data_IF_130883446376
#
_entry.id   IF_130883446376
#
_cell.length_a   1.000
_cell.length_b   1.000
_cell.length_c   1.000
_cell.angle_alpha   90.00
_cell.angle_beta   90.00
_cell.angle_gamma   90.00
#
_symmetry.space_group_name_H-M   'P 1'
#
loop_
_entity.id
_entity.type
_entity.pdbx_description
1 polymer ?
#
# COMPACT_ATOMS: atom_id res chain seq x y z
N UNK A 1 -18.52 -16.20 -10.77
CA UNK A 1 -19.09 -14.67 -10.83
C UNK A 1 -17.84 -14.07 -12.03
N UNK A 2 -18.44 -13.81 -12.46
CA UNK A 2 -17.66 -12.71 -13.47
C UNK A 2 -16.63 -11.88 -12.76
N UNK A 3 -15.10 -12.40 -12.94
CA UNK A 3 -14.09 -11.24 -12.22
C UNK A 3 -14.59 -9.43 -12.98
N UNK A 4 -14.86 -8.38 -12.53
CA UNK A 4 -14.93 -7.41 -12.11
C UNK A 4 -13.77 -7.06 -13.16
N UNK A 5 -14.17 -6.75 -14.88
CA UNK A 5 -13.66 -6.27 -15.96
C UNK A 5 -13.38 -4.51 -15.72
N UNK A 6 -12.34 -4.23 -14.64
CA UNK A 6 -11.65 -3.23 -14.57
C UNK A 6 -10.24 -3.14 -15.88
N UNK A 7 -10.58 -2.58 -16.39
CA UNK A 7 -8.99 -1.81 -17.18
C UNK A 7 -7.85 -1.49 -16.33
N UNK A 8 -8.52 -1.09 -14.92
CA UNK A 8 -7.31 -0.60 -14.06
C UNK A 8 -7.00 -1.50 -13.00
N UNK A 9 -5.85 -2.24 -12.84
CA UNK A 9 -5.54 -2.70 -11.40
C UNK A 9 -4.33 -2.67 -11.00
N UNK A 10 -4.52 -2.90 -9.53
CA UNK A 10 -3.59 -2.32 -8.57
C UNK A 10 -3.25 -4.09 -7.96
N UNK A 11 -2.38 -4.45 -7.70
CA UNK A 11 -1.77 -5.55 -7.22
C UNK A 11 -1.34 -5.27 -5.80
N UNK A 12 -1.31 -5.46 -4.74
CA UNK A 12 -0.78 -5.14 -3.03
C UNK A 12 -0.45 -6.19 -2.89
N UNK A 13 0.18 -6.45 -1.66
CA UNK A 13 1.09 -7.33 -1.00
C UNK A 13 0.09 -7.97 -0.03
N UNK A 14 -0.85 -7.53 0.95
CA UNK A 14 -2.06 -7.81 1.63
C UNK A 14 -3.03 -7.71 1.73
N UNK A 15 -4.04 -8.11 2.70
CA UNK A 15 -5.25 -8.11 2.87
C UNK A 15 -5.87 -6.63 3.34
N UNK A 16 -4.74 -5.58 4.27
CA UNK A 16 -5.53 -4.90 4.86
C UNK A 16 -4.96 -3.93 3.60
N UNK A 17 -4.80 -3.51 2.61
CA UNK A 17 -4.40 -2.60 2.02
C UNK A 17 -5.61 -2.55 0.57
N UNK A 18 -6.15 -4.06 0.43
CA UNK A 18 -7.63 -3.84 0.00
C UNK A 18 -8.64 -3.04 0.66
N UNK A 19 -8.74 -2.66 1.64
CA UNK A 19 -9.52 -1.61 2.59
C UNK A 19 -9.05 -0.45 2.54
N UNK A 20 -7.66 -0.28 3.04
CA UNK A 20 -7.01 0.91 3.60
C UNK A 20 -7.08 1.81 2.17
N UNK A 21 -6.42 1.49 0.96
CA UNK A 21 -6.61 2.05 -0.18
C UNK A 21 -7.33 2.67 -0.76
N UNK A 22 -8.70 2.28 -0.99
CA UNK A 22 -9.91 3.16 -1.08
C UNK A 22 -10.08 3.78 -0.13
N UNK A 23 -10.76 3.76 0.73
CA UNK A 23 -10.70 4.67 2.12
C UNK A 23 -9.58 5.80 1.69
N UNK A 24 -8.75 5.49 1.91
CA UNK A 24 -7.56 6.82 1.99
C UNK A 24 -7.64 7.29 0.39
N UNK A 25 -8.13 6.76 -0.58
CA UNK A 25 -8.13 7.30 -2.11
C UNK A 25 -9.47 8.17 -1.95
N UNK A 26 -10.52 8.03 -0.96
CA UNK A 26 -12.04 8.87 -0.98
C UNK A 26 -11.54 9.44 -0.05
N UNK A 27 -11.26 9.89 0.97
CA UNK A 27 -10.81 10.85 2.02
C UNK A 27 -9.54 12.20 1.03
N UNK A 28 -9.10 11.69 0.15
CA UNK A 28 -8.18 12.47 -0.52
C UNK A 28 -9.00 12.89 -1.91
N UNK A 29 -10.25 12.99 -1.87
CA UNK A 29 -11.06 13.70 -2.78
C UNK A 29 -11.63 12.66 -4.14
N UNK A 30 -11.41 11.64 -4.03
CA UNK A 30 -11.63 10.79 -5.21
C UNK A 30 -12.80 9.80 -4.77
N UNK A 31 -13.82 9.66 -5.72
CA UNK A 31 -14.64 8.95 -5.40
C UNK A 31 -14.32 7.20 -6.23
N UNK A 32 -14.22 6.75 -4.42
CA UNK A 32 -14.23 5.13 -5.32
C UNK A 32 -14.25 4.08 -6.07
N UNK A 33 -15.88 4.97 -6.41
CA UNK A 33 -16.81 3.96 -7.14
C UNK A 33 -17.10 4.80 -7.96
N UNK A 34 -18.10 4.46 -9.31
CA UNK A 34 -18.07 5.14 -11.21
C UNK A 34 -19.36 5.37 -10.72
N UNK A 35 -20.37 5.86 -11.86
CA UNK A 35 -21.62 5.95 -11.86
C UNK A 35 -22.29 4.27 -11.77
N UNK A 36 -22.00 3.39 -11.60
CA UNK A 36 -22.50 1.89 -12.58
C UNK A 36 -21.41 1.14 -10.98
N UNK A 37 -21.58 1.75 -9.86
CA UNK A 37 -21.00 0.98 -8.78
C UNK A 37 -20.02 -0.06 -9.06
N UNK A 38 -19.25 0.32 -9.80
CA UNK A 38 -17.84 -0.30 -9.89
C UNK A 38 -16.52 0.42 -9.19
N UNK A 39 -15.72 -0.17 -8.90
CA UNK A 39 -14.61 0.54 -8.47
C UNK A 39 -13.97 1.12 -9.42
N UNK A 40 -13.12 2.44 -8.90
CA UNK A 40 -12.49 2.92 -10.48
C UNK A 40 -10.93 2.13 -10.58
N UNK A 41 -10.64 1.28 -9.72
CA UNK A 41 -9.49 0.95 -10.10
C UNK A 41 -9.67 -0.54 -9.19
N UNK A 42 -9.74 -1.90 -9.81
CA UNK A 42 -9.09 -3.43 -9.44
C UNK A 42 -8.43 -3.37 -8.61
N UNK A 43 -8.81 -3.65 -6.97
CA UNK A 43 -7.18 -4.22 -6.62
C UNK A 43 -7.06 -5.73 -6.04
N UNK A 44 -6.10 -6.78 -6.32
CA UNK A 44 -5.81 -7.77 -5.71
C UNK A 44 -5.03 -8.18 -4.84
N UNK A 45 -5.10 -8.77 -4.34
CA UNK A 45 -4.18 -9.26 -2.91
C UNK A 45 -2.78 -10.51 -3.93
N UNK A 46 -2.08 -10.15 -3.51
CA UNK A 46 -0.71 -11.58 -4.06
C UNK A 46 -0.74 -12.66 -2.38
N UNK A 47 -0.73 -11.97 -1.56
CA UNK A 47 -0.69 -12.95 -0.36
C UNK A 47 1.07 -13.09 -0.23
N UNK A 48 1.70 -12.07 -0.07
CA UNK A 48 2.99 -12.01 -0.06
C UNK A 48 3.83 -11.44 -1.58
N UNK A 49 4.60 -10.75 -1.47
CA UNK A 49 5.58 -10.22 -2.67
C UNK A 49 5.90 -11.04 -3.61
N UNK A 50 6.69 -12.11 -2.71
CA UNK A 50 6.78 -13.50 -3.72
C UNK A 50 6.42 -13.89 -4.71
N UNK A 51 4.56 -13.58 -4.27
CA UNK A 51 3.76 -14.12 -5.57
C UNK A 51 4.10 -13.28 -6.55
N UNK A 52 4.76 -11.76 -6.51
CA UNK A 52 4.56 -10.89 -7.24
C UNK A 52 5.90 -11.45 -8.23
N UNK A 53 5.41 -12.43 -9.05
CA UNK A 53 6.35 -13.39 -10.17
C UNK A 53 6.26 -12.67 -11.60
N UNK A 54 6.97 -12.79 -12.29
CA UNK A 54 7.46 -12.51 -13.98
C UNK A 54 5.55 -12.85 -14.63
N UNK A 55 5.78 -14.39 -13.96
CA UNK A 55 4.59 -14.78 -14.62
C UNK A 55 2.93 -14.03 -14.48
N UNK A 56 3.11 -13.65 -13.31
CA UNK A 56 1.68 -13.04 -12.44
C UNK A 56 1.81 -11.44 -13.62
N UNK A 57 2.94 -11.10 -13.79
CA UNK A 57 3.13 -9.60 -14.42
C UNK A 57 2.77 -9.55 -15.90
N UNK A 58 3.59 -10.76 -16.67
CA UNK A 58 3.40 -10.98 -18.02
C UNK A 58 1.96 -11.28 -17.91
N UNK A 59 1.09 -12.06 -17.21
CA UNK A 59 -0.42 -12.13 -17.42
C UNK A 59 -1.28 -11.17 -17.03
N UNK A 60 -0.68 -10.56 -16.39
CA UNK A 60 -1.77 -9.08 -16.39
C UNK A 60 -1.77 -7.95 -17.44
N UNK A 61 -0.12 -7.86 -17.68
CA UNK A 61 -0.08 -7.46 -19.24
C UNK A 61 -0.69 -7.54 -19.81
N UNK A 62 -0.73 -8.86 -20.51
CA UNK A 62 -1.27 -9.60 -21.12
C UNK A 62 -2.50 -9.64 -22.11
N UNK A 63 -3.59 -9.37 -20.38
CA UNK A 63 -4.42 -9.54 -20.18
C UNK A 63 -5.52 -7.93 -21.16
N UNK A 64 -6.33 -8.87 -22.34
CA UNK A 64 -6.65 -7.47 -23.52
C UNK A 64 -7.24 -6.41 -22.83
N UNK A 65 -7.68 -6.12 -21.96
CA UNK A 65 -8.28 -4.70 -21.25
C UNK A 65 -7.71 -4.11 -20.41
N UNK A 66 -6.34 -4.70 -20.19
CA UNK A 66 -5.08 -3.77 -18.74
C UNK A 66 -5.10 -2.81 -19.86
N UNK A 67 -5.15 -1.48 -19.00
CA UNK A 67 -4.47 -0.14 -19.53
C UNK A 67 -3.56 0.23 -18.59
N UNK A 68 -3.74 -0.14 -17.12
CA UNK A 68 -3.16 0.31 -16.26
C UNK A 68 -2.65 -0.60 -15.12
N UNK A 69 -1.81 -1.19 -15.21
CA UNK A 69 -1.02 -1.83 -14.01
C UNK A 69 -0.04 -1.58 -12.83
N UNK A 70 -0.53 -1.50 -11.51
CA UNK A 70 0.37 -0.64 -10.42
C UNK A 70 0.36 -1.93 -10.08
N UNK A 71 2.14 -2.14 -9.24
CA UNK A 71 2.29 -2.74 -7.33
C UNK A 71 2.30 -1.97 -6.45
N UNK A 72 1.82 -2.71 -5.52
CA UNK A 72 2.13 -1.87 -4.22
C UNK A 72 2.74 -3.14 -3.32
N UNK A 73 4.20 -2.69 -2.65
CA UNK A 73 4.81 -3.71 -1.94
C UNK A 73 5.29 -3.32 -0.57
N UNK A 74 5.69 -3.85 0.20
CA UNK A 74 6.07 -3.51 1.39
C UNK A 74 7.43 -3.55 1.38
N UNK A 75 8.63 -2.19 1.88
CA UNK A 75 9.86 -2.48 2.01
C UNK A 75 10.38 -3.55 2.81
N UNK A 76 9.67 -3.77 3.52
CA UNK A 76 10.07 -4.56 5.07
C UNK A 76 11.61 -4.02 5.84
N UNK A 77 12.47 -4.53 5.81
CA UNK A 77 13.83 -3.94 6.41
C UNK A 77 14.75 -3.72 5.40
N UNK A 78 14.50 -3.58 3.61
CA UNK A 78 15.36 -3.15 2.89
C UNK A 78 14.71 -2.74 1.91
N UNK A 79 14.19 -1.44 1.51
CA UNK A 79 13.74 -1.22 0.31
C UNK A 79 14.40 -1.46 -0.64
N UNK A 80 16.36 -1.29 -0.68
CA UNK A 80 16.50 -1.21 -2.36
C UNK A 80 16.54 -3.22 -2.64
N UNK A 81 16.91 -4.03 -1.64
CA UNK A 81 16.36 -5.29 -1.98
C UNK A 81 15.01 -5.51 -2.43
N UNK A 82 13.80 -4.89 -1.63
CA UNK A 82 13.07 -5.43 -2.24
C UNK A 82 12.81 -4.68 -3.47
N UNK A 83 13.36 -3.71 -3.97
CA UNK A 83 13.03 -2.67 -4.94
C UNK A 83 14.09 -3.80 -6.48
N UNK A 84 15.09 -4.30 -5.90
CA UNK A 84 15.42 -5.14 -7.17
C UNK A 84 14.82 -6.71 -7.46
N UNK A 85 14.31 -7.32 -6.02
CA UNK A 85 13.39 -8.49 -6.37
C UNK A 85 12.33 -8.25 -6.98
N UNK A 86 11.48 -6.90 -7.34
CA UNK A 86 10.46 -6.24 -8.34
C UNK A 86 10.77 -5.88 -9.50
N UNK A 87 12.02 -5.20 -9.73
CA UNK A 87 12.19 -5.26 -11.03
C UNK A 87 12.95 -6.63 -11.87
N UNK A 88 13.72 -7.48 -10.50
CA UNK A 88 13.54 -8.37 -11.72
C UNK A 88 12.80 -9.38 -11.99
N UNK A 89 11.80 -8.96 -11.52
CA UNK A 89 10.41 -9.86 -11.87
C UNK A 89 9.73 -9.09 -12.69
N UNK A 90 10.26 -7.89 -13.01
CA UNK A 90 9.48 -7.50 -14.18
C UNK A 90 10.25 -6.77 -15.44
N UNK A 91 11.64 -7.26 -15.52
CA UNK A 91 12.27 -7.40 -16.54
C UNK A 91 12.17 -7.88 -17.55
N UNK A 92 11.62 -9.50 -17.88
CA UNK A 92 11.07 -10.14 -18.55
C UNK A 92 9.80 -9.15 -19.81
N UNK A 93 9.10 -8.54 -19.05
CA UNK A 93 8.03 -7.74 -19.65
C UNK A 93 8.56 -6.61 -19.81
N UNK A 94 8.94 -5.84 -19.14
CA UNK A 94 9.05 -4.41 -18.98
C UNK A 94 11.07 -4.31 -19.54
N UNK A 95 11.49 -3.82 -20.37
CA UNK A 95 13.06 -3.66 -20.52
C UNK A 95 13.63 -2.26 -19.97
N UNK A 96 12.61 -1.20 -19.75
CA UNK A 96 13.02 -0.10 -19.43
C UNK A 96 12.51 0.55 -18.45
N UNK A 97 12.94 -0.41 -17.04
CA UNK A 97 12.89 -0.38 -15.33
C UNK A 97 14.48 0.30 -14.93
N UNK A 98 14.32 1.59 -14.11
CA UNK A 98 15.49 1.65 -13.95
C UNK A 98 16.14 0.86 -12.86
N UNK A 99 17.83 0.87 -12.24
CA UNK A 99 18.45 0.54 -11.43
C UNK A 99 17.87 0.72 -10.41
N UNK A 100 17.58 2.08 -9.83
CA UNK A 100 16.95 2.77 -8.67
C UNK A 100 15.49 3.07 -8.62
N UNK A 101 14.70 2.86 -7.58
CA UNK A 101 13.08 3.39 -7.69
C UNK A 101 13.12 4.85 -7.58
N UNK A 102 11.97 5.62 -8.15
CA UNK A 102 12.54 7.15 -8.01
C UNK A 102 11.71 7.33 -6.61
N UNK A 103 12.06 8.52 -5.92
CA UNK A 103 11.22 8.47 -4.79
C UNK A 103 9.97 8.86 -4.89
N UNK A 104 9.29 9.78 -5.89
CA UNK A 104 7.67 9.75 -6.53
C UNK A 104 7.60 8.98 -6.52
N UNK A 105 7.45 7.13 -6.75
CA UNK A 105 7.30 6.05 -7.26
C UNK A 105 7.67 5.93 -8.61
N UNK A 106 7.62 4.78 -9.15
CA UNK A 106 7.98 4.70 -10.18
C UNK A 106 6.40 4.65 -11.23
N UNK A 107 6.39 5.28 -12.34
CA UNK A 107 5.62 5.02 -13.65
C UNK A 107 6.17 5.23 -15.05
N UNK A 108 6.16 4.24 -15.79
CA UNK A 108 6.49 3.96 -16.51
C UNK A 108 5.39 3.99 -17.91
N UNK A 109 5.38 3.51 -19.28
CA UNK A 109 4.90 3.53 -20.14
C UNK A 109 5.44 1.99 -20.87
N UNK A 110 4.89 1.05 -20.85
CA UNK A 110 5.58 -0.29 -21.27
C UNK A 110 5.41 -0.35 -23.24
N UNK A 111 6.37 -0.87 -23.82
CA UNK A 111 5.97 -1.18 -24.84
C UNK A 111 4.85 -1.41 -25.70
N UNK A 112 4.19 -1.92 -25.68
CA UNK A 112 2.59 -1.89 -25.87
C UNK A 112 1.77 -1.10 -25.32
N UNK A 113 1.92 0.31 -24.65
CA UNK A 113 1.74 1.28 -24.17
C UNK A 113 0.47 1.39 -22.98
N UNK A 114 1.00 0.41 -22.55
CA UNK A 114 -0.26 0.19 -20.98
C UNK A 114 0.90 1.01 -20.04
N UNK A 115 0.45 1.46 -18.96
CA UNK A 115 1.08 2.46 -18.01
C UNK A 115 1.26 1.26 -16.54
N UNK A 116 2.47 1.66 -16.47
CA UNK A 116 3.33 0.57 -15.34
C UNK A 116 3.67 1.43 -14.40
N UNK A 117 2.75 1.04 -13.20
CA UNK A 117 4.08 1.54 -11.67
C UNK A 117 3.88 1.10 -10.77
N UNK A 118 5.28 0.97 -9.47
CA UNK A 118 5.55 0.63 -8.42
C UNK A 118 5.75 1.63 -7.54
N UNK A 119 5.04 0.75 -6.14
CA UNK A 119 5.09 1.79 -5.11
C UNK A 119 5.83 1.08 -3.86
N UNK A 120 6.94 1.27 -3.69
CA UNK A 120 6.99 0.82 -2.27
C UNK A 120 6.84 1.16 -0.43
N UNK A 121 6.56 1.14 0.09
CA UNK A 121 6.11 1.54 1.05
C UNK A 121 7.22 1.27 2.25
N UNK A 122 6.96 2.29 2.67
CA UNK A 122 5.92 3.55 3.22
C UNK A 122 6.48 4.61 2.21
N UNK A 123 6.91 5.19 1.41
CA UNK A 123 7.36 6.31 0.66
C UNK A 123 8.53 5.57 -0.32
N UNK A 124 8.85 4.89 -0.52
CA UNK A 124 9.78 4.58 -1.97
C UNK A 124 11.21 4.86 -1.37
N UNK A 125 11.65 5.47 0.02
CA UNK A 125 12.94 5.41 0.51
C UNK A 125 13.50 4.85 1.59
N UNK A 126 12.50 4.66 2.62
CA UNK A 126 12.98 4.24 4.08
C UNK A 126 11.81 2.60 3.73
N UNK A 127 12.83 1.60 4.80
CA UNK A 127 12.27 0.59 5.37
C UNK A 127 10.80 0.65 6.08
N UNK A 128 9.85 -0.38 6.13
CA UNK A 128 8.58 0.17 6.35
C UNK A 128 7.54 -1.06 5.82
N UNK A 129 6.49 -0.94 6.11
CA UNK A 129 5.42 -1.60 5.39
C UNK A 129 4.17 -0.55 5.59
N UNK A 130 2.84 -1.55 5.01
CA UNK A 130 2.04 -0.68 5.50
C UNK A 130 1.28 0.06 6.69
N UNK A 131 1.84 -0.66 7.51
CA UNK A 131 1.66 -0.12 9.50
C UNK A 131 2.70 1.34 9.33
N UNK A 132 3.35 1.07 9.07
CA UNK A 132 4.57 2.42 9.30
C UNK A 132 4.35 3.42 8.24
N UNK A 133 3.32 3.36 7.02
CA UNK A 133 3.03 4.49 6.49
C UNK A 133 1.40 5.19 6.95
N UNK A 134 0.91 4.12 7.44
CA UNK A 134 -0.59 4.67 8.16
C UNK A 134 -0.01 5.24 9.59
N UNK A 135 1.13 4.68 10.25
CA UNK A 135 1.21 5.95 11.38
C UNK A 135 1.93 7.49 10.84
N UNK A 136 2.15 7.78 10.03
CA UNK A 136 2.48 9.14 9.50
C UNK A 136 0.95 10.12 9.67
N UNK A 137 0.06 8.84 9.62
CA UNK A 137 -1.49 9.69 9.52
C UNK A 137 -2.20 9.73 11.43
N UNK A 138 -0.95 9.40 11.99
CA UNK A 138 -1.45 9.60 13.62
C UNK A 138 -1.48 11.01 13.81
N UNK A 139 -2.22 11.53 14.20
CA UNK A 139 -3.11 13.17 14.47
C UNK A 139 -1.93 13.56 15.69
N UNK A 140 -1.25 14.83 15.55
CA UNK A 140 -0.77 15.61 16.67
C UNK A 140 -0.88 15.17 18.36
N UNK A 141 -2.37 15.73 18.00
CA UNK A 141 -2.73 15.37 19.94
C UNK A 141 -3.05 13.28 20.28
N UNK A 142 -2.55 12.69 19.49
CA UNK A 142 -2.31 11.76 19.14
C UNK A 142 -1.35 11.04 19.82
N UNK A 143 -0.02 11.67 19.60
CA UNK A 143 1.31 11.57 19.48
C UNK A 143 2.17 10.90 20.64
N UNK A 144 1.49 11.25 22.36
CA UNK A 144 1.72 10.95 23.48
C UNK A 144 1.44 9.94 23.70
N UNK A 145 0.06 9.22 23.18
CA UNK A 145 -0.53 7.73 23.46
C UNK A 145 0.08 6.94 22.37
N UNK A 146 0.33 7.51 20.73
CA UNK A 146 1.37 6.54 19.89
C UNK A 146 2.48 6.20 20.27
N UNK A 147 3.37 7.04 20.94
CA UNK A 147 4.72 6.64 21.58
C UNK A 147 4.01 5.78 22.91
N UNK A 148 3.48 5.71 23.57
CA UNK A 148 3.08 4.93 24.40
C UNK A 148 2.54 3.24 23.94
N UNK A 149 1.95 3.41 22.96
CA UNK A 149 1.57 2.30 22.62
C UNK A 149 2.77 1.65 21.73
N UNK A 150 3.73 2.50 21.44
CA UNK A 150 5.82 1.86 20.77
C UNK A 150 5.63 1.64 21.80
N UNK A 151 6.42 1.89 23.15
CA UNK A 151 6.81 1.60 24.33
C UNK A 151 6.52 0.05 24.95
N UNK A 152 4.70 0.34 25.44
CA UNK A 152 4.00 -1.08 25.32
C UNK A 152 4.31 -2.21 24.27
N UNK A 153 3.72 -2.23 23.24
CA UNK A 153 4.18 -3.13 22.86
C UNK A 153 5.47 -3.82 22.59
N UNK A 154 6.70 -2.93 22.67
CA UNK A 154 7.71 -3.15 22.90
C UNK A 154 8.07 -4.44 24.32
N UNK A 155 7.55 -3.65 25.51
CA UNK A 155 7.50 -4.81 26.96
C UNK A 155 6.83 -5.59 26.52
N UNK A 156 5.61 -5.48 26.29
CA UNK A 156 4.79 -6.76 25.93
C UNK A 156 5.43 -7.88 25.50
N UNK A 157 6.88 -7.93 24.62
CA UNK A 157 7.21 -9.22 23.88
C UNK A 157 8.50 -9.69 25.38
N UNK A 158 8.60 -8.73 26.12
CA UNK A 158 9.54 -9.23 27.88
C UNK A 158 8.54 -9.68 28.51
N UNK A 159 6.89 -9.39 28.10
CA UNK A 159 5.87 -10.37 28.85
C UNK A 159 5.58 -11.32 28.04
N UNK A 160 5.81 -11.91 27.31
CA UNK A 160 5.86 -13.12 26.88
C UNK A 160 4.47 -12.89 25.77
N UNK A 161 4.52 -11.88 24.78
CA UNK A 161 3.98 -11.76 23.27
C UNK A 161 4.45 -12.53 22.76
N UNK A 162 3.56 -13.07 21.76
CA UNK A 162 4.01 -14.01 20.85
C UNK A 162 4.03 -13.68 19.30
N UNK A 163 3.82 -12.45 19.01
CA UNK A 163 3.89 -11.65 17.82
C UNK A 163 5.62 -11.81 17.39
N UNK A 164 5.33 -11.91 15.88
CA UNK A 164 6.96 -11.48 15.35
C UNK A 164 7.75 -10.52 15.58
N UNK A 165 9.20 -10.55 15.84
CA UNK A 165 10.16 -9.32 15.25
C UNK A 165 8.89 -8.55 14.74
N UNK A 166 9.21 -9.01 13.42
CA UNK A 166 9.11 -8.51 11.82
C UNK A 166 7.53 -7.90 11.81
N UNK A 167 6.53 -7.99 13.13
CA UNK A 167 5.20 -7.46 12.97
C UNK A 167 5.10 -6.19 13.77
N UNK A 168 6.24 -6.03 14.63
CA UNK A 168 6.53 -4.69 15.65
C UNK A 168 5.15 -3.58 15.78
N UNK A 169 5.12 -2.87 14.38
CA UNK A 169 4.67 -1.85 13.46
C UNK A 169 2.91 -1.82 13.59
N UNK A 170 2.81 -3.31 13.19
CA UNK A 170 1.48 -4.02 13.64
C UNK A 170 1.15 -4.00 14.56
N UNK A 171 1.70 -4.77 15.65
CA UNK A 171 1.52 -4.50 17.10
C UNK A 171 1.15 -3.42 17.50
N UNK A 172 2.72 -2.64 17.43
CA UNK A 172 2.34 -0.98 17.38
C UNK A 172 0.67 -0.27 17.39
N UNK A 173 0.18 -0.11 16.00
CA UNK A 173 -0.51 0.49 15.49
C UNK A 173 -2.03 -0.09 15.91
N UNK A 174 -2.20 -1.16 15.92
CA UNK A 174 -3.55 -1.94 16.77
C UNK A 174 -3.46 -1.63 17.97
N UNK A 175 -2.13 -1.57 18.94
CA UNK A 175 -2.30 -1.69 20.16
C UNK A 175 -3.18 0.08 20.44
N UNK A 176 -2.67 0.93 19.46
CA UNK A 176 -2.95 2.63 19.57
C UNK A 176 -4.31 2.72 19.30
N UNK A 177 -4.82 1.56 18.27
CA UNK A 177 -5.82 1.75 17.69
C UNK A 177 -7.06 1.20 18.74
N UNK A 178 -6.57 -0.11 19.23
CA UNK A 178 -7.27 -0.33 20.81
C UNK A 178 -7.85 1.01 21.82
N UNK A 179 -7.30 1.91 21.97
CA UNK A 179 -7.18 2.80 22.76
C UNK A 179 -8.10 3.72 22.14
N UNK A 180 -8.47 3.75 20.64
CA UNK A 180 -9.29 5.00 20.18
C UNK A 180 -10.79 5.04 20.42
N UNK A 181 -11.68 5.87 19.77
CA UNK A 181 -12.96 5.79 20.08
C UNK A 181 -13.91 5.36 19.45
N UNK A 182 -14.84 4.65 19.58
CA UNK A 182 -15.05 2.92 19.88
C UNK A 182 -14.01 2.09 19.01
N UNK A 183 -13.41 1.56 20.56
CA UNK A 183 -11.83 0.34 20.52
C UNK A 183 -12.69 -0.53 19.76
N UNK A 184 -10.89 -1.10 19.05
CA UNK A 184 -11.59 -2.55 18.52
C UNK A 184 -11.82 -2.26 16.74
N UNK A 185 -11.79 -1.06 16.40
CA UNK A 185 -12.00 -0.82 14.76
C UNK A 185 -10.89 -1.43 14.42
N UNK A 186 -11.19 -2.21 12.84
CA UNK A 186 -10.13 -2.03 11.80
C UNK A 186 -9.22 -0.78 10.95
N UNK A 187 -7.92 -1.40 10.74
CA UNK A 187 -7.55 -0.41 10.36
C UNK A 187 -8.24 0.66 9.39
N UNK A 188 -8.64 0.32 8.45
CA UNK A 188 -9.32 1.11 7.35
C UNK A 188 -10.38 2.00 7.62
N UNK A 189 -11.22 1.72 8.74
CA UNK A 189 -12.27 1.94 9.66
C UNK A 189 -11.90 3.35 10.74
N UNK A 190 -10.13 3.41 10.71
CA UNK A 190 -9.43 4.44 11.55
C UNK A 190 -9.49 5.38 10.24
N UNK A 191 -9.01 5.18 9.25
CA UNK A 191 -8.95 6.49 8.00
C UNK A 191 -10.54 7.09 8.16
N UNK A 192 -11.47 5.70 7.66
CA UNK A 192 -12.77 6.33 7.52
C UNK A 192 -13.86 7.28 8.30
N UNK A 193 -12.92 7.19 9.58
CA UNK A 193 -13.78 8.30 10.56
C UNK A 193 -12.84 9.19 11.62
N UNK A 194 -11.73 8.70 10.31
CA UNK A 194 -10.86 10.17 11.07
C UNK A 194 -10.24 10.31 12.12
N UNK A 195 -9.69 9.00 12.70
CA UNK A 195 -9.15 8.73 13.71
C UNK A 195 -7.80 9.05 13.04
N UNK A 196 -7.12 8.36 12.11
CA UNK A 196 -5.97 8.62 11.44
C UNK A 196 -6.34 9.93 10.24
N UNK A 197 -5.53 10.74 10.36
CA UNK A 197 -5.71 11.91 9.40
C UNK A 197 -5.34 11.81 8.06
N UNK A 198 -5.81 11.12 6.75
CA UNK A 198 -5.41 10.85 5.33
C UNK A 198 -4.73 11.96 5.10
N UNK A 199 -4.72 13.11 5.21
CA UNK A 199 -4.64 14.08 4.76
C UNK A 199 -3.10 14.88 4.97
N UNK A 200 -2.25 14.19 5.88
CA UNK A 200 -0.84 14.16 6.39
C UNK A 200 0.11 14.36 5.41
N UNK A 201 1.00 15.19 5.01
CA UNK A 201 1.72 15.60 3.80
C UNK A 201 2.70 14.62 3.54
N UNK A 202 3.19 13.63 4.22
CA UNK A 202 3.83 12.51 4.05
C UNK A 202 3.24 11.34 3.42
N UNK A 203 1.83 11.30 3.52
CA UNK A 203 1.06 11.03 2.62
C UNK A 203 0.74 11.14 1.28
N UNK A 204 0.58 12.41 1.13
CA UNK A 204 0.10 13.00 -0.22
C UNK A 204 1.25 12.40 -1.29
N UNK A 205 2.42 11.77 -1.32
CA UNK A 205 3.35 11.26 -2.42
C UNK A 205 2.48 9.73 -2.72
N UNK A 206 2.37 8.86 -1.95
CA UNK A 206 1.30 8.06 -2.71
C UNK A 206 0.46 8.18 -3.29
N UNK A 207 -0.54 8.96 -2.66
CA UNK A 207 -2.03 9.98 -3.39
C UNK A 207 -1.56 10.02 -4.78
N UNK A 208 -0.69 10.82 -4.74
CA UNK A 208 0.19 11.76 -5.64
C UNK A 208 0.55 11.05 -7.19
N UNK A 209 1.06 9.68 -7.01
CA UNK A 209 1.21 8.52 -7.74
C UNK A 209 0.09 7.87 -8.30
N UNK A 210 -0.25 7.77 -7.06
CA UNK A 210 -1.72 6.72 -7.57
C UNK A 210 -2.74 7.56 -8.54
N UNK A 211 -2.73 8.78 -8.35
CA UNK A 211 -3.64 9.93 -9.40
C UNK A 211 -3.06 9.71 -10.80
N UNK A 212 -1.41 10.00 -10.60
CA UNK A 212 -0.99 10.00 -11.97
C UNK A 212 -0.62 8.38 -12.59
N UNK A 213 -0.75 7.34 -11.81
CA UNK A 213 -0.40 6.52 -12.38
C UNK A 213 -1.82 5.75 -12.80
N UNK A 214 -2.76 6.29 -12.47
CA UNK A 214 -4.44 5.90 -12.98
C UNK A 214 -5.40 7.14 -13.54
N UNK A 215 -4.34 8.06 -14.10
CA UNK A 215 -4.90 9.38 -14.61
C UNK A 215 -6.60 9.76 -13.97
N UNK A 216 -6.48 10.09 -12.55
CA UNK A 216 -7.07 10.28 -11.57
C UNK A 216 -7.55 12.06 -11.28
#
# INVERSE_FOLDING_TARGET
MAKSDNPKKLLVEGKDDLRVIPELIEKNGITWVDNKKQPIVLIEECEGYENITSDLIYTELQTGRRTHLGLVVDADDDPSVRWQSIRNACLPSITNIPEEIPATGLIINTPDGKRFGVWIMPDNIIQGMLETFLSYMIPQQGESLWKYAQEVALEAKNQGAVFKDSYIYKAQIYTWLAWQDEPGRQIHQAIKYNILNPQDAKVQGFITWFKNLYDL
#
